data_IF_305431420962
#
_entry.id   IF_305431420962
#
_cell.length_a   1.000
_cell.length_b   1.000
_cell.length_c   1.000
_cell.angle_alpha   90.00
_cell.angle_beta   90.00
_cell.angle_gamma   90.00
#
_symmetry.space_group_name_H-M   'P 1'
#
loop_
_entity.id
_entity.type
_entity.pdbx_description
1 polymer ?
#
# COMPACT_ATOMS: atom_id res chain seq x y z
N UNK A 1 -12.20 11.68 37.81
CA UNK A 1 -10.75 10.86 37.38
C UNK A 1 -10.52 9.85 37.42
N UNK A 2 -11.05 8.65 37.84
CA UNK A 2 -10.83 7.10 37.93
C UNK A 2 -11.55 6.66 36.84
N UNK A 3 -12.41 6.67 36.15
CA UNK A 3 -13.48 6.66 35.21
C UNK A 3 -12.45 6.43 33.80
N UNK A 4 -12.12 7.76 33.90
CA UNK A 4 -10.67 7.97 32.71
C UNK A 4 -9.52 7.22 33.05
N UNK A 5 -9.10 6.66 34.15
CA UNK A 5 -7.73 5.61 33.95
C UNK A 5 -8.30 4.62 33.79
N UNK A 6 -9.51 3.70 34.07
CA UNK A 6 -10.13 2.65 33.40
C UNK A 6 -9.76 2.21 32.28
N UNK A 7 -10.42 3.64 31.13
CA UNK A 7 -10.74 3.58 30.22
C UNK A 7 -9.02 3.74 29.23
N UNK A 8 -8.45 4.64 29.65
CA UNK A 8 -7.22 4.41 29.14
C UNK A 8 -6.43 3.19 29.46
N UNK A 9 -6.32 2.61 30.45
CA UNK A 9 -5.97 1.37 30.93
C UNK A 9 -6.36 -0.31 29.96
N UNK A 10 -7.61 -0.07 29.68
CA UNK A 10 -8.41 -0.68 28.78
C UNK A 10 -7.87 -0.78 26.96
N UNK A 11 -8.12 1.05 27.00
CA UNK A 11 -7.13 0.66 25.71
C UNK A 11 -5.89 0.50 25.56
N UNK A 12 -5.04 1.10 26.46
CA UNK A 12 -3.30 0.25 26.10
C UNK A 12 -3.62 -1.05 25.95
N UNK A 13 -4.37 -2.09 26.32
CA UNK A 13 -4.31 -3.68 27.14
C UNK A 13 -4.98 -4.02 25.48
N UNK A 14 -5.81 -3.28 25.21
CA UNK A 14 -6.51 -3.66 24.02
C UNK A 14 -5.41 -3.43 22.56
N UNK A 15 -4.92 -2.38 22.36
CA UNK A 15 -3.56 -2.40 20.90
C UNK A 15 -2.96 -2.66 21.76
N UNK A 16 -2.16 -3.10 23.02
CA UNK A 16 -0.94 -4.33 23.07
C UNK A 16 -1.59 -5.68 22.46
N UNK A 17 -2.68 -6.60 22.22
CA UNK A 17 -2.92 -7.34 22.29
C UNK A 17 -3.57 -7.57 20.88
N UNK A 18 -4.14 -6.31 20.03
CA UNK A 18 -4.19 -6.17 19.05
C UNK A 18 -2.29 -6.32 18.30
N UNK A 19 -1.98 -5.47 18.74
CA UNK A 19 -0.48 -5.28 18.25
C UNK A 19 0.30 -6.38 18.17
N UNK A 20 0.18 -7.37 19.36
CA UNK A 20 0.63 -8.73 19.51
C UNK A 20 0.78 -9.84 18.61
N UNK A 21 -1.47 -9.49 18.19
CA UNK A 21 -1.82 -10.52 17.31
C UNK A 21 -1.27 -10.52 15.79
N UNK A 22 -1.16 -8.96 15.85
CA UNK A 22 -0.67 -8.25 14.23
C UNK A 22 0.69 -8.62 13.79
N UNK A 23 1.70 -8.61 14.77
CA UNK A 23 3.00 -9.14 15.22
C UNK A 23 3.30 -10.61 14.60
N UNK A 24 2.26 -11.08 15.11
CA UNK A 24 2.52 -13.07 14.73
C UNK A 24 1.90 -13.38 13.55
N UNK A 25 0.71 -12.24 13.18
CA UNK A 25 0.59 -12.73 11.42
C UNK A 25 1.43 -12.16 10.34
N UNK A 26 2.04 -10.78 11.03
CA UNK A 26 3.04 -10.34 9.90
C UNK A 26 4.19 -11.84 10.25
N UNK A 27 5.03 -12.12 11.23
CA UNK A 27 6.10 -13.14 11.12
C UNK A 27 5.60 -14.01 10.73
N UNK A 28 4.02 -14.69 10.36
CA UNK A 28 3.96 -16.29 10.16
C UNK A 28 4.10 -15.74 8.44
N UNK A 29 3.22 -14.63 7.70
CA UNK A 29 3.39 -14.04 6.49
C UNK A 29 4.75 -13.61 6.33
N UNK A 30 5.64 -13.59 6.95
CA UNK A 30 7.32 -12.73 6.44
C UNK A 30 8.15 -14.19 6.49
N UNK A 31 7.49 -15.64 6.82
CA UNK A 31 7.84 -16.52 6.22
C UNK A 31 8.04 -17.14 4.84
N UNK A 32 7.58 -16.50 4.12
CA UNK A 32 7.46 -16.31 3.01
C UNK A 32 7.70 -14.87 2.00
N UNK A 33 9.52 -15.70 1.59
CA UNK A 33 10.51 -14.22 1.02
C UNK A 33 9.93 -13.71 -0.17
N UNK A 34 8.64 -14.09 -0.58
CA UNK A 34 7.90 -13.09 -1.84
C UNK A 34 6.90 -12.36 -1.33
N UNK A 35 6.51 -12.08 -0.10
CA UNK A 35 5.63 -11.15 0.26
C UNK A 35 5.99 -9.85 0.04
N UNK A 36 4.97 -8.79 -0.46
CA UNK A 36 4.89 -8.00 -0.85
C UNK A 36 3.73 -7.82 -0.06
N UNK A 37 3.88 -6.18 0.67
CA UNK A 37 2.81 -5.39 1.49
C UNK A 37 2.38 -4.31 0.29
N UNK A 38 1.54 -4.49 -0.20
CA UNK A 38 0.66 -3.54 -0.98
C UNK A 38 -0.32 -2.41 -0.01
N UNK A 39 0.22 -1.27 -0.35
CA UNK A 39 -1.20 -0.18 0.33
C UNK A 39 -2.00 0.94 -0.38
N UNK A 40 -2.41 1.95 -0.15
CA UNK A 40 -2.91 3.10 -0.67
C UNK A 40 -2.47 4.38 0.01
N UNK A 41 -1.53 5.00 -1.04
CA UNK A 41 -0.76 6.36 -0.08
C UNK A 41 -0.04 5.71 1.35
N UNK A 42 -0.06 4.56 1.75
CA UNK A 42 0.13 4.13 3.23
C UNK A 42 1.53 4.54 3.71
N UNK A 43 2.76 4.71 2.37
CA UNK A 43 3.89 5.12 2.83
C UNK A 43 4.30 6.32 3.76
N UNK A 44 3.21 7.50 3.45
CA UNK A 44 3.12 8.08 4.59
C UNK A 44 2.37 8.38 5.90
N UNK A 45 1.28 7.35 5.76
CA UNK A 45 0.37 7.33 6.59
C UNK A 45 0.26 6.46 7.71
N UNK A 46 -0.17 4.84 6.66
CA UNK A 46 -0.28 3.12 7.54
C UNK A 46 1.04 2.91 7.59
N UNK A 47 2.07 3.25 7.44
CA UNK A 47 3.42 2.56 7.79
C UNK A 47 3.89 3.15 8.67
N UNK A 48 3.86 4.70 9.23
CA UNK A 48 4.64 5.47 9.87
C UNK A 48 3.67 5.16 11.59
N UNK A 49 2.26 5.06 11.14
CA UNK A 49 1.19 4.40 12.27
C UNK A 49 1.94 3.34 12.66
N UNK A 50 2.26 2.19 11.68
CA UNK A 50 2.26 1.08 12.57
C UNK A 50 3.97 1.19 13.00
N UNK A 51 4.60 1.69 12.71
CA UNK A 51 6.09 1.52 12.70
C UNK A 51 6.13 2.12 14.60
N UNK A 52 5.37 2.94 14.85
CA UNK A 52 5.00 4.00 15.94
C UNK A 52 4.55 3.54 17.16
N UNK A 53 3.10 2.13 16.24
CA UNK A 53 2.69 1.72 17.20
C UNK A 53 3.62 0.22 17.67
N UNK A 54 4.00 -0.41 16.66
CA UNK A 54 5.10 -1.61 16.81
C UNK A 54 6.19 -1.16 18.53
N UNK A 55 6.78 -0.17 17.76
CA UNK A 55 7.79 0.79 19.06
C UNK A 55 7.44 1.38 20.11
N UNK A 56 6.17 1.49 20.16
CA UNK A 56 6.12 1.44 21.12
C UNK A 56 5.44 0.54 22.37
N UNK A 57 5.19 -1.05 21.48
CA UNK A 57 4.57 -2.22 21.87
C UNK A 57 5.97 -2.86 22.03
N UNK A 58 7.19 -2.30 22.44
CA UNK A 58 8.35 -3.08 21.90
C UNK A 58 8.35 -4.32 20.93
N UNK A 59 8.05 -3.93 19.69
CA UNK A 59 8.05 -4.90 18.71
C UNK A 59 9.36 -4.59 17.83
N UNK A 60 9.86 -5.14 17.02
CA UNK A 60 10.40 -4.47 15.70
C UNK A 60 9.46 -3.52 14.42
N UNK A 61 9.90 -2.04 14.79
CA UNK A 61 8.96 -1.74 14.26
C UNK A 61 9.16 -1.80 12.39
N UNK A 62 10.35 -2.43 11.98
CA UNK A 62 10.08 -2.27 10.20
C UNK A 62 9.78 -3.83 9.80
N UNK A 63 8.79 -4.47 10.31
CA UNK A 63 8.69 -5.62 10.43
C UNK A 63 7.85 -6.01 8.65
N UNK A 64 7.79 -4.34 7.80
CA UNK A 64 6.89 -4.75 6.31
C UNK A 64 8.19 -4.48 5.37
N UNK A 65 9.57 -4.62 6.16
CA UNK A 65 10.39 -3.98 4.76
C UNK A 65 11.85 -5.01 5.52
N UNK A 66 11.62 -5.65 6.35
CA UNK A 66 12.20 -6.54 6.98
C UNK A 66 12.76 -7.90 6.03
N UNK A 67 13.57 -9.09 6.50
CA UNK A 67 13.77 -10.40 6.43
C UNK A 67 12.87 -10.65 4.69
N UNK A 68 13.35 -9.65 3.25
CA UNK A 68 12.89 -10.09 2.50
C UNK A 68 11.42 -9.30 1.90
N UNK A 69 10.86 -9.05 2.66
CA UNK A 69 9.40 -8.10 2.67
C UNK A 69 9.86 -7.14 1.37
N UNK A 70 8.94 -6.82 1.02
CA UNK A 70 8.60 -6.05 -0.38
C UNK A 70 7.74 -5.09 0.27
N UNK A 71 7.78 -3.89 -0.66
CA UNK A 71 6.31 -2.79 -0.94
C UNK A 71 5.77 -2.28 -1.86
N UNK A 72 5.05 -2.14 -1.68
CA UNK A 72 4.15 -1.29 -3.17
C UNK A 72 3.46 -0.16 -2.44
N UNK A 73 3.36 1.30 -3.12
CA UNK A 73 2.46 1.74 -2.59
C UNK A 73 1.60 2.47 -3.80
N UNK A 74 0.23 1.43 -3.94
CA UNK A 74 -0.39 1.22 -5.26
C UNK A 74 -1.14 3.03 -6.14
N UNK A 75 -1.27 3.71 -4.95
CA UNK A 75 -1.44 5.34 -5.02
C UNK A 75 -0.11 5.67 -6.01
N UNK A 76 1.09 5.31 -5.77
CA UNK A 76 1.86 5.99 -6.57
C UNK A 76 2.91 4.88 -7.74
N UNK A 77 2.10 4.06 -8.02
CA UNK A 77 2.04 3.46 -9.39
C UNK A 77 0.87 3.70 -10.50
N UNK A 78 -0.46 4.24 -9.44
CA UNK A 78 -1.57 4.80 -10.56
C UNK A 78 -0.56 6.28 -10.49
N UNK A 79 -0.45 7.23 -10.36
CA UNK A 79 0.30 8.39 -10.61
C UNK A 79 1.51 8.20 -12.12
N UNK A 80 2.07 7.27 -11.95
CA UNK A 80 2.78 6.76 -12.55
C UNK A 80 2.10 6.49 -13.97
N UNK A 81 1.32 5.27 -14.01
CA UNK A 81 0.18 5.37 -15.11
C UNK A 81 -0.72 6.34 -15.35
N UNK A 82 -1.39 7.78 -14.84
CA UNK A 82 -1.44 8.32 -15.31
C UNK A 82 -0.72 9.36 -15.88
N UNK A 83 0.31 9.24 -15.88
CA UNK A 83 1.45 10.03 -16.64
C UNK A 83 2.13 9.53 -18.04
N UNK A 84 2.40 8.24 -18.27
CA UNK A 84 2.98 6.96 -18.95
C UNK A 84 1.63 6.74 -19.73
N UNK A 85 0.34 6.13 -19.31
CA UNK A 85 -0.42 4.87 -19.81
C UNK A 85 -1.46 5.25 -20.04
N UNK A 86 -2.40 6.83 -19.42
CA UNK A 86 -3.22 7.20 -19.29
C UNK A 86 -4.47 6.70 -20.49
N UNK A 87 -3.90 6.56 -21.55
CA UNK A 87 -5.18 6.06 -22.23
C UNK A 87 -5.82 4.19 -22.27
N UNK A 88 -5.17 3.84 -21.13
CA UNK A 88 -5.29 2.48 -20.73
C UNK A 88 -6.04 2.22 -19.51
N UNK A 89 -6.20 3.20 -18.34
CA UNK A 89 -6.83 3.30 -17.60
C UNK A 89 -7.56 4.81 -17.06
N UNK A 90 -8.72 4.55 -17.04
CA UNK A 90 -9.32 5.74 -16.95
C UNK A 90 -9.55 6.37 -15.48
N UNK A 91 -9.07 7.66 -15.51
CA UNK A 91 -8.67 8.41 -14.23
C UNK A 91 -9.96 9.67 -13.92
N UNK A 92 -10.40 9.90 -12.77
CA UNK A 92 -11.45 11.05 -12.85
C UNK A 92 -10.62 12.22 -12.90
N UNK A 93 -11.45 13.13 -13.51
CA UNK A 93 -10.52 14.67 -13.40
C UNK A 93 -11.96 15.45 -12.52
N UNK A 94 -11.14 16.57 -12.18
CA UNK A 94 -12.24 17.77 -11.29
C UNK A 94 -12.64 18.54 -12.96
N UNK A 95 -13.29 19.74 -11.60
CA UNK A 95 -13.90 20.92 -12.81
C UNK A 95 -12.99 21.58 -13.32
N UNK A 96 -11.63 21.90 -12.49
CA UNK A 96 -10.33 22.02 -13.22
C UNK A 96 -9.31 21.35 -14.28
N UNK A 97 -9.94 19.93 -14.19
CA UNK A 97 -9.26 19.05 -15.03
C UNK A 97 -8.19 18.63 -14.47
N UNK A 98 -7.90 18.51 -13.13
CA UNK A 98 -6.93 17.98 -12.19
C UNK A 98 -7.54 16.61 -11.53
N UNK A 99 -6.10 15.47 -12.48
CA UNK A 99 -6.59 13.98 -11.79
C UNK A 99 -7.46 14.15 -10.15
N UNK A 100 -8.21 12.81 -9.90
CA UNK A 100 -8.02 12.55 -8.57
C UNK A 100 -7.93 10.91 -8.40
N UNK A 101 -7.23 11.16 -7.04
CA UNK A 101 -6.53 9.51 -6.58
C UNK A 101 -7.32 9.14 -6.12
N UNK A 102 -8.51 9.41 -5.42
CA UNK A 102 -9.06 8.78 -4.56
C UNK A 102 -9.29 7.36 -4.70
N UNK A 103 -9.33 6.58 -4.14
CA UNK A 103 -9.42 5.02 -4.24
C UNK A 103 -10.77 5.03 -5.00
N UNK A 104 -11.77 5.64 -4.13
CA UNK A 104 -13.09 5.35 -4.40
C UNK A 104 -13.65 5.52 -5.66
N UNK A 105 -13.34 6.89 -6.56
CA UNK A 105 -13.70 7.58 -7.75
C UNK A 105 -12.49 6.80 -8.62
N UNK A 106 -11.18 6.60 -8.57
CA UNK A 106 -10.52 5.32 -9.50
C UNK A 106 -11.07 4.45 -10.08
N UNK A 107 -11.93 3.30 -8.54
CA UNK A 107 -12.13 1.88 -9.13
C UNK A 107 -13.53 2.17 -9.92
N UNK A 108 -14.42 3.32 -9.32
CA UNK A 108 -15.67 3.79 -10.29
C UNK A 108 -15.17 4.23 -11.73
N UNK A 109 -14.72 4.88 -11.79
CA UNK A 109 -14.42 5.19 -13.38
C UNK A 109 -13.75 4.19 -14.27
N UNK A 110 -12.97 3.21 -13.88
CA UNK A 110 -12.75 1.82 -14.70
C UNK A 110 -14.07 1.02 -14.02
N UNK A 111 -14.69 0.80 -13.47
CA UNK A 111 -16.44 -0.14 -13.70
C UNK A 111 -16.27 -0.91 -12.44
N UNK A 112 -14.89 -0.81 -11.27
CA UNK A 112 -15.61 -1.04 -9.85
C UNK A 112 -16.36 -0.97 -9.55
N UNK A 113 -17.31 -1.69 -8.66
CA UNK A 113 -18.50 -0.90 -8.01
C UNK A 113 -17.92 -0.59 -6.36
N UNK A 114 -17.89 0.56 -6.36
CA UNK A 114 -17.40 1.13 -4.65
C UNK A 114 -18.16 1.57 -4.03
N UNK A 115 -19.66 1.05 -3.86
CA UNK A 115 -20.62 0.55 -3.14
C UNK A 115 -19.78 0.30 -1.44
N UNK A 116 -20.52 1.01 -0.03
CA UNK A 116 -19.73 1.25 0.79
C UNK A 116 -18.17 1.09 1.20
N UNK A 117 -17.77 1.83 0.04
CA UNK A 117 -16.05 2.43 0.07
C UNK A 117 -16.33 2.97 1.69
N UNK A 118 -14.98 3.40 1.91
CA UNK A 118 -14.95 3.97 3.62
C UNK A 118 -14.81 2.48 4.54
N UNK A 119 -15.60 1.33 4.12
CA UNK A 119 -15.09 0.16 4.95
C UNK A 119 -13.79 -0.82 4.34
N UNK A 120 -12.81 -0.61 6.00
CA UNK A 120 -11.27 -1.28 5.46
C UNK A 120 -11.32 -2.49 4.77
N UNK A 121 -12.62 -3.27 4.78
CA UNK A 121 -12.39 -4.31 3.95
C UNK A 121 -12.61 -4.25 2.59
N UNK A 122 -13.76 -3.43 2.24
CA UNK A 122 -14.05 -3.10 1.21
C UNK A 122 -13.12 -2.30 0.28
N UNK A 123 -12.43 -1.56 0.89
CA UNK A 123 -10.92 -0.84 0.73
C UNK A 123 -9.70 -1.57 0.05
N UNK A 124 -9.50 -2.59 0.58
CA UNK A 124 -9.32 -3.81 0.24
C UNK A 124 -9.00 -4.59 -1.06
N UNK A 125 -10.43 -4.86 -1.11
CA UNK A 125 -11.26 -5.43 -2.76
C UNK A 125 -11.13 -4.72 -3.41
N UNK A 126 -11.05 -3.24 -3.46
CA UNK A 126 -11.14 -2.02 -4.26
C UNK A 126 -9.95 -1.99 -5.15
N UNK A 127 -8.77 -1.91 -3.95
CA UNK A 127 -7.23 -1.88 -4.59
C UNK A 127 -6.87 -3.33 -5.06
N UNK A 128 -7.36 -4.99 -4.60
CA UNK A 128 -6.88 -5.68 -4.99
C UNK A 128 -7.74 -6.03 -6.78
N UNK A 129 -8.83 -4.70 -7.46
CA UNK A 129 -9.10 -5.46 -8.40
C UNK A 129 -8.56 -4.17 -9.05
N UNK A 130 -8.21 -3.08 -8.68
CA UNK A 130 -7.41 -1.89 -9.66
C UNK A 130 -5.63 -2.67 -9.89
N UNK A 131 -5.60 -3.63 -9.16
CA UNK A 131 -3.97 -4.42 -9.12
C UNK A 131 -4.44 -5.05 -10.09
N UNK A 132 -5.70 -6.37 -10.76
CA UNK A 132 -5.54 -7.31 -11.18
C UNK A 132 -6.08 -6.12 -12.85
N UNK A 133 -6.96 -4.72 -12.58
CA UNK A 133 -6.79 -4.10 -14.52
C UNK A 133 -5.79 -3.93 -14.59
N UNK A 134 -4.15 -3.44 -13.66
CA UNK A 134 -3.19 -2.76 -14.45
C UNK A 134 -2.91 -4.05 -14.37
N UNK A 135 -2.58 -5.36 -14.34
CA UNK A 135 -1.73 -6.50 -14.54
C UNK A 135 -2.39 -7.39 -15.57
N UNK A 136 -3.64 -6.82 -16.30
CA UNK A 136 -4.34 -7.31 -17.45
C UNK A 136 -4.33 -5.96 -18.32
N UNK A 137 -4.14 -4.79 -18.13
CA UNK A 137 -4.29 -3.59 -19.11
C UNK A 137 -2.29 -3.19 -19.42
N UNK A 138 -1.51 -3.38 -18.64
CA UNK A 138 -0.69 -2.87 -18.77
C UNK A 138 0.66 -4.06 -17.76
N UNK A 139 1.01 -5.04 -18.24
CA UNK A 139 1.69 -6.03 -17.77
C UNK A 139 3.22 -5.21 -17.66
N UNK A 140 3.57 -4.58 -18.21
CA UNK A 140 5.18 -4.09 -17.90
C UNK A 140 4.68 -3.33 -17.10
N UNK A 141 3.87 -2.24 -16.50
CA UNK A 141 4.12 -1.53 -15.48
C UNK A 141 4.07 -2.59 -13.50
N UNK A 142 2.98 -3.85 -14.47
CA UNK A 142 2.62 -4.05 -13.09
C UNK A 142 4.44 -5.00 -12.95
N UNK A 143 5.18 -5.43 -14.44
CA UNK A 143 6.23 -6.92 -13.61
C UNK A 143 6.81 -5.32 -13.05
N UNK A 144 7.27 -4.07 -13.82
CA UNK A 144 8.01 -3.09 -13.34
C UNK A 144 7.93 -2.99 -11.25
N UNK A 145 7.01 -2.60 -11.21
CA UNK A 145 6.20 -2.00 -9.90
C UNK A 145 6.52 -3.52 -9.14
N UNK A 146 6.55 -4.76 -9.63
CA UNK A 146 6.72 -5.86 -8.68
C UNK A 146 8.41 -5.93 -8.72
N UNK A 147 8.93 -5.96 -9.34
CA UNK A 147 10.23 -5.66 -9.45
C UNK A 147 10.82 -4.58 -8.70
N UNK A 148 10.81 -3.32 -9.15
CA UNK A 148 10.91 -1.93 -8.15
C UNK A 148 10.35 -2.29 -6.36
N UNK A 149 9.53 -3.24 -6.21
CA UNK A 149 9.04 -3.44 -4.67
C UNK A 149 10.25 -3.62 -3.43
N UNK A 150 11.31 -4.59 -4.30
CA UNK A 150 12.29 -4.52 -3.33
C UNK A 150 13.58 -4.11 -3.30
N UNK A 151 14.56 -3.90 -2.41
CA UNK A 151 15.69 -3.13 -2.44
C UNK A 151 16.64 -3.54 -3.91
N UNK A 152 16.76 -5.34 -3.72
CA UNK A 152 17.38 -5.46 -5.02
C UNK A 152 17.33 -5.31 -6.20
N UNK A 153 15.53 -5.51 -6.51
CA UNK A 153 15.17 -5.32 -7.59
C UNK A 153 15.23 -3.88 -8.12
N UNK A 154 15.36 -2.90 -7.02
CA UNK A 154 15.33 -1.41 -7.58
C UNK A 154 16.75 -1.28 -7.89
N UNK A 155 17.95 -1.85 -7.48
CA UNK A 155 19.53 -2.14 -7.92
C UNK A 155 19.14 -2.66 -9.16
N UNK A 156 18.68 -3.08 -9.82
CA UNK A 156 18.98 -3.85 -10.62
C UNK A 156 18.29 -3.08 -11.90
N UNK A 157 17.50 -2.80 -11.58
CA UNK A 157 16.86 -1.77 -12.53
C UNK A 157 17.80 -0.41 -12.93
N UNK A 158 18.17 0.21 -11.82
CA UNK A 158 19.35 1.25 -11.84
C UNK A 158 20.22 0.91 -12.62
N UNK A 159 21.27 -0.30 -12.50
CA UNK A 159 22.22 -0.63 -13.06
C UNK A 159 22.02 -1.43 -14.51
N UNK A 160 20.92 -1.48 -15.39
CA UNK A 160 20.22 -2.32 -16.39
C UNK A 160 19.99 -1.13 -17.15
N UNK A 161 19.76 -0.14 -16.71
CA UNK A 161 19.38 1.27 -17.32
C UNK A 161 20.62 2.36 -17.11
N UNK A 162 21.37 3.20 -18.33
CA UNK A 162 22.32 3.96 -17.93
C UNK A 162 21.27 5.95 -17.45
N UNK A 163 19.98 5.69 -18.03
CA UNK A 163 19.20 6.40 -17.37
C UNK A 163 18.01 5.87 -16.67
N UNK A 164 17.68 6.24 -15.33
CA UNK A 164 16.41 5.54 -15.16
C UNK A 164 15.84 7.17 -14.37
N UNK A 165 14.54 7.11 -15.10
CA UNK A 165 13.60 8.41 -14.62
C UNK A 165 12.89 7.68 -13.18
N UNK A 166 12.97 8.54 -11.97
CA UNK A 166 12.01 8.47 -11.07
C UNK A 166 10.79 7.76 -11.18
N UNK A 167 10.41 8.68 -11.98
CA UNK A 167 8.79 8.06 -12.50
C UNK A 167 8.62 7.06 -13.41
N UNK A 168 9.40 6.00 -13.78
CA UNK A 168 9.32 5.01 -14.51
C UNK A 168 9.55 3.92 -13.36
N UNK A 169 9.78 3.95 -12.54
CA UNK A 169 9.72 3.13 -11.31
C UNK A 169 8.27 3.07 -10.63
#
# INVERSE_FOLDING_TARGET
>A
HWKHRRQRQMCIRDSHDMMSALKDKWSQWGKDKNLIHVTYNGMKFDEELFRRQFYWNLYEPYMTNTNGAARIDLMVVMMIIANFYSDQIFFPVDGEGKIKYKLELLAEANGISAQNAHDAVIDCYLMINLLRLIKEKIPDVWYSAISASSKEGCLELFNSKPFCMQGEL
#
